data_IF_102085936087
#
_entry.id   IF_102085936087
#
_cell.length_a   1.000
_cell.length_b   1.000
_cell.length_c   1.000
_cell.angle_alpha   90.00
_cell.angle_beta   90.00
_cell.angle_gamma   90.00
#
_symmetry.space_group_name_H-M   'P 1'
#
loop_
_entity.id
_entity.type
_entity.pdbx_description
1 polymer ?
#
# COMPACT_ATOMS: atom_id res chain seq x y z
N UNK A 1 -0.47 -14.74 19.79
CA UNK A 1 -1.29 -13.43 18.82
C UNK A 1 -1.65 -12.10 19.62
N UNK A 2 -0.66 -11.10 19.01
CA UNK A 2 -1.25 -9.87 19.60
C UNK A 2 -2.04 -9.22 19.08
N UNK A 3 -2.89 -9.26 19.87
CA UNK A 3 -4.31 -8.60 18.79
C UNK A 3 -3.76 -7.47 18.62
N UNK A 4 -3.96 -6.80 17.19
CA UNK A 4 -3.60 -5.55 16.06
C UNK A 4 -4.89 -4.39 16.28
N UNK A 5 -4.36 -3.85 17.25
CA UNK A 5 -5.45 -2.88 18.24
C UNK A 5 -5.39 -1.20 16.92
N UNK A 6 -5.84 -0.79 16.88
CA UNK A 6 -6.20 0.53 16.14
C UNK A 6 -4.97 1.24 16.87
N UNK A 7 -4.18 2.11 16.27
CA UNK A 7 -3.31 3.25 17.01
C UNK A 7 -3.92 4.27 16.37
N UNK A 8 -4.26 5.43 17.39
CA UNK A 8 -4.57 7.00 16.73
C UNK A 8 -3.77 7.87 16.55
N UNK A 9 -2.53 7.51 17.29
CA UNK A 9 -0.84 8.91 16.87
C UNK A 9 -0.44 8.57 15.60
N UNK A 10 -0.16 7.86 15.00
CA UNK A 10 0.48 7.59 14.14
C UNK A 10 -0.08 5.89 12.97
N UNK A 11 0.34 6.23 11.65
CA UNK A 11 0.13 4.82 10.79
C UNK A 11 1.09 3.60 11.66
N UNK A 12 2.21 3.73 11.60
CA UNK A 12 2.67 2.35 12.37
C UNK A 12 1.76 1.79 13.64
N UNK A 13 1.82 0.82 13.06
CA UNK A 13 0.39 -0.49 13.67
C UNK A 13 -0.83 -0.51 12.98
N UNK A 14 -0.64 0.33 12.38
CA UNK A 14 -2.31 0.26 11.41
C UNK A 14 -2.29 -0.69 10.07
N UNK A 15 -3.43 -0.83 10.22
CA UNK A 15 -3.97 -1.80 8.55
C UNK A 15 -4.97 -1.20 7.88
N UNK A 16 -5.01 -0.42 6.65
CA UNK A 16 -5.71 0.61 6.10
C UNK A 16 -6.24 -0.54 4.63
N UNK A 17 -7.46 -0.69 4.28
CA UNK A 17 -8.05 -1.73 3.63
C UNK A 17 -9.06 -0.90 2.77
N UNK A 18 -9.06 -1.34 1.56
CA UNK A 18 -10.49 -1.35 0.38
C UNK A 18 -11.09 -2.30 0.81
N UNK A 19 -12.67 -2.05 0.12
CA UNK A 19 -13.66 -2.70 0.37
C UNK A 19 -14.06 -3.36 1.69
N UNK A 20 -13.45 -2.96 2.45
CA UNK A 20 -13.31 -3.42 3.74
C UNK A 20 -12.71 -4.71 3.84
N UNK A 21 -11.35 -4.87 3.17
CA UNK A 21 -11.30 -6.66 3.10
C UNK A 21 -9.66 -6.37 3.21
N UNK A 22 -8.84 -7.37 4.51
CA UNK A 22 -7.81 -7.22 4.42
C UNK A 22 -6.93 -8.08 3.39
N UNK A 23 -6.35 -8.06 3.23
CA UNK A 23 -5.62 -8.81 1.77
C UNK A 23 -5.81 -8.58 0.59
N UNK A 24 -6.91 -7.47 0.36
CA UNK A 24 -7.12 -7.18 -1.18
C UNK A 24 -6.58 -5.76 -1.18
N UNK A 25 -5.24 -5.72 -1.96
CA UNK A 25 -4.35 -4.68 -1.63
C UNK A 25 -4.14 -3.36 -0.08
N UNK A 26 -4.58 -4.60 0.40
CA UNK A 26 -4.71 -3.31 1.68
C UNK A 26 -3.23 -3.21 2.13
N UNK A 27 -2.90 -1.90 2.81
CA UNK A 27 -1.80 -0.92 3.33
C UNK A 27 -1.53 -1.61 4.57
N UNK A 28 -0.25 -2.28 5.16
CA UNK A 28 0.02 -2.51 6.61
C UNK A 28 1.23 -1.91 7.16
N UNK A 29 1.57 -1.17 7.64
CA UNK A 29 2.20 -0.22 8.51
C UNK A 29 2.71 -1.10 9.72
N UNK A 30 3.90 -1.92 10.07
CA UNK A 30 4.48 -2.70 10.67
C UNK A 30 5.59 -1.79 11.94
N UNK A 31 5.90 -1.38 11.13
CA UNK A 31 7.18 -0.30 11.99
C UNK A 31 8.04 0.11 11.52
N UNK A 32 7.92 1.54 11.88
CA UNK A 32 8.51 2.88 11.06
C UNK A 32 10.24 2.09 10.57
N UNK A 33 11.11 1.64 11.34
CA UNK A 33 12.15 1.56 11.22
C UNK A 33 12.16 0.12 10.73
N UNK A 34 11.60 -0.69 10.27
CA UNK A 34 11.60 -2.23 9.93
C UNK A 34 12.19 -1.84 8.61
N UNK A 35 12.61 -3.49 8.28
CA UNK A 35 12.80 -3.52 6.66
C UNK A 35 12.03 -4.59 5.95
N UNK A 36 11.39 -4.28 4.89
CA UNK A 36 10.80 -5.42 3.99
C UNK A 36 9.40 -5.22 4.37
N UNK A 37 8.93 -6.79 4.91
CA UNK A 37 7.94 -7.11 5.30
C UNK A 37 7.82 -6.41 6.70
N UNK A 38 8.95 -6.35 7.50
CA UNK A 38 8.96 -6.19 8.89
C UNK A 38 8.18 -4.08 9.00
N UNK A 39 8.68 -3.24 7.83
CA UNK A 39 8.59 -2.44 7.16
C UNK A 39 7.14 -2.18 7.24
N UNK A 40 6.68 -1.82 6.01
CA UNK A 40 5.66 -1.31 5.59
C UNK A 40 5.29 -2.46 4.01
N UNK A 41 3.94 -3.11 4.09
CA UNK A 41 3.72 -3.42 2.79
C UNK A 41 2.43 -3.69 2.10
N UNK A 42 2.04 -3.89 0.96
CA UNK A 42 0.59 -4.24 0.72
C UNK A 42 1.00 -5.41 0.64
N UNK A 43 -0.54 -6.00 1.05
CA UNK A 43 -1.28 -7.72 1.30
C UNK A 43 -2.08 -7.85 -0.28
N UNK A 44 -1.94 -8.49 -0.93
CA UNK A 44 -2.48 -9.61 -2.12
C UNK A 44 -3.28 -11.01 -1.55
N UNK A 45 -3.14 -11.28 -0.26
CA UNK A 45 -3.60 -12.90 -0.02
C UNK A 45 -5.54 -12.97 0.18
N UNK A 46 -6.08 -12.19 -0.44
CA UNK A 46 -7.35 -12.06 -0.15
C UNK A 46 -7.36 -12.77 -1.63
N UNK A 47 -8.09 -14.23 -1.67
CA UNK A 47 -8.73 -14.81 -2.86
C UNK A 47 -9.66 -14.21 -3.80
N UNK A 48 -9.82 -12.82 -3.53
CA UNK A 48 -10.54 -11.47 -4.49
C UNK A 48 -9.44 -11.11 -5.74
N UNK A 49 -8.27 -11.22 -4.48
CA UNK A 49 -7.04 -10.92 -5.77
C UNK A 49 -6.61 -11.73 -7.29
N UNK A 50 -7.34 -12.32 -7.16
CA UNK A 50 -7.29 -13.75 -8.32
C UNK A 50 -7.63 -13.78 -9.48
N UNK A 51 -8.56 -12.16 -9.34
CA UNK A 51 -9.12 -11.26 -10.87
C UNK A 51 -8.13 -10.68 -11.48
N UNK A 52 -7.25 -10.00 -10.81
CA UNK A 52 -5.82 -9.55 -11.00
C UNK A 52 -5.07 -10.01 -12.22
N UNK A 53 -4.79 -9.38 -13.13
CA UNK A 53 -3.41 -10.10 -14.02
C UNK A 53 -2.02 -10.28 -13.03
N UNK A 54 -1.60 -11.28 -13.40
CA UNK A 54 -0.22 -11.91 -13.39
C UNK A 54 0.53 -10.85 -13.89
N UNK A 55 2.16 -11.02 -12.84
CA UNK A 55 3.45 -10.51 -13.23
C UNK A 55 3.65 -10.09 -15.10
N UNK A 56 4.54 -9.73 -15.39
CA UNK A 56 4.43 -9.50 -17.04
C UNK A 56 5.09 -11.14 -17.84
N UNK A 57 5.79 -11.19 -16.72
CA UNK A 57 6.61 -13.04 -16.79
C UNK A 57 5.41 -14.06 -16.78
N UNK A 58 4.62 -13.87 -16.79
CA UNK A 58 3.27 -14.86 -16.22
C UNK A 58 3.44 -15.78 -14.98
N UNK A 59 3.95 -15.26 -14.42
CA UNK A 59 4.30 -15.54 -12.43
C UNK A 59 2.87 -14.92 -11.77
N UNK A 60 2.61 -15.43 -10.88
CA UNK A 60 1.31 -14.88 -9.94
C UNK A 60 2.04 -13.91 -8.89
N UNK A 61 1.13 -12.59 -8.80
CA UNK A 61 1.74 -11.71 -7.93
C UNK A 61 1.99 -12.32 -6.61
N UNK A 62 3.09 -11.40 -6.03
CA UNK A 62 3.34 -12.22 -4.79
C UNK A 62 2.10 -11.90 -3.46
N UNK A 63 1.95 -12.51 -2.70
CA UNK A 63 1.08 -12.58 -1.76
C UNK A 63 1.46 -11.44 -0.88
N UNK A 64 3.01 -10.72 -0.76
CA UNK A 64 2.79 -9.43 -0.23
C UNK A 64 4.08 -9.06 -0.08
N UNK A 65 4.27 -7.42 -1.02
CA UNK A 65 5.10 -6.27 -1.41
C UNK A 65 5.18 -5.85 -0.67
N UNK A 66 6.94 -5.51 -0.24
CA UNK A 66 7.27 -4.69 0.74
C UNK A 66 7.38 -3.12 -0.03
N UNK A 67 7.34 -2.32 0.93
CA UNK A 67 8.00 -0.75 0.10
C UNK A 67 9.08 -0.58 0.47
N UNK A 68 9.68 -0.07 -0.29
CA UNK A 68 10.92 0.55 -0.50
C UNK A 68 11.27 1.88 -0.50
N UNK A 69 12.21 2.45 -0.44
CA UNK A 69 12.15 3.75 0.14
C UNK A 69 11.52 4.39 0.77
N UNK A 70 10.84 4.12 1.68
CA UNK A 70 9.71 4.41 2.56
C UNK A 70 10.95 5.85 3.31
N UNK A 71 9.06 6.48 3.58
CA UNK A 71 9.07 7.88 4.26
C UNK A 71 8.36 8.46 4.87
N UNK A 72 8.15 9.04 6.51
CA UNK A 72 6.91 9.15 7.13
C UNK A 72 7.61 10.88 7.47
N UNK A 73 6.81 11.62 7.35
CA UNK A 73 6.29 12.39 7.66
C UNK A 73 5.03 12.99 8.54
N UNK A 74 5.09 12.87 9.75
CA UNK A 74 3.97 12.79 10.68
C UNK A 74 3.43 14.41 10.62
N UNK A 75 4.14 15.73 10.60
CA UNK A 75 3.55 16.92 10.39
C UNK A 75 2.52 17.43 9.57
N UNK A 76 2.54 16.58 8.07
CA UNK A 76 1.80 16.40 7.22
C UNK A 76 0.78 15.33 7.20
N UNK A 77 1.41 14.22 8.11
CA UNK A 77 0.61 12.64 7.71
C UNK A 77 0.68 12.54 6.30
N UNK A 78 2.22 12.29 5.78
CA UNK A 78 2.18 12.05 4.38
C UNK A 78 3.25 10.87 4.90
N UNK A 79 3.22 9.78 4.30
CA UNK A 79 3.57 8.50 3.76
C UNK A 79 3.93 8.50 2.17
N UNK A 80 5.39 8.61 2.22
CA UNK A 80 5.70 7.78 0.31
C UNK A 80 6.86 6.49 0.70
N UNK A 81 6.45 6.06 -0.19
CA UNK A 81 6.84 4.92 -0.74
C UNK A 81 6.80 4.28 -1.82
N UNK A 82 8.12 3.39 -2.48
CA UNK A 82 7.81 2.51 -3.91
C UNK A 82 7.42 1.47 -3.70
N UNK A 83 7.07 0.35 -4.68
CA UNK A 83 6.99 -0.77 -5.03
C UNK A 83 8.03 -0.72 -6.57
N UNK A 84 9.32 -1.43 -5.86
CA UNK A 84 10.26 -1.52 -7.73
C UNK A 84 10.04 -2.66 -7.66
N UNK A 85 9.20 -3.39 -8.92
CA UNK A 85 8.71 -4.56 -9.28
C UNK A 85 9.63 -5.18 -9.81
N UNK A 86 10.80 -4.46 -10.98
CA UNK A 86 11.41 -5.26 -12.19
C UNK A 86 12.63 -5.62 -10.70
N UNK A 87 13.27 -4.63 -10.15
CA UNK A 87 14.14 -4.99 -8.90
C UNK A 87 13.87 -6.24 -8.04
N UNK A 88 12.95 -6.03 -7.43
CA UNK A 88 11.89 -6.90 -6.54
C UNK A 88 12.14 -8.41 -6.88
N UNK A 89 11.36 -8.34 -8.48
CA UNK A 89 10.67 -10.00 -9.05
C UNK A 89 11.63 -10.06 -10.25
N UNK A 90 12.32 -9.14 -10.82
CA UNK A 90 13.02 -9.71 -12.23
C UNK A 90 11.83 -9.00 -13.47
N UNK A 91 11.00 -9.17 -13.07
CA UNK A 91 9.62 -8.16 -13.96
C UNK A 91 8.51 -7.17 -13.83
N UNK A 92 8.09 -6.71 -14.70
CA UNK A 92 7.18 -5.28 -13.97
C UNK A 92 5.68 -6.02 -13.82
N UNK A 93 5.15 -5.38 -13.52
CA UNK A 93 3.23 -5.21 -13.43
C UNK A 93 2.61 -5.09 -13.91
N UNK A 94 1.44 -5.38 -15.00
CA UNK A 94 0.86 -4.73 -15.85
C UNK A 94 1.60 -3.47 -16.81
N UNK A 95 2.98 -3.53 -17.34
CA UNK A 95 3.75 -3.41 -17.98
C UNK A 95 4.45 -1.92 -17.33
N UNK A 96 4.36 -1.54 -16.20
CA UNK A 96 5.04 -0.73 -15.16
C UNK A 96 6.29 -1.70 -13.90
N UNK A 97 7.90 -0.70 -14.09
CA UNK A 97 8.86 -1.23 -13.47
C UNK A 97 8.82 -1.10 -11.98
N UNK A 98 7.78 -0.01 -11.69
CA UNK A 98 8.15 0.37 -10.21
C UNK A 98 6.80 1.93 -10.34
N UNK A 99 6.22 1.26 -8.93
CA UNK A 99 4.63 2.31 -8.98
C UNK A 99 5.27 2.94 -7.45
N UNK A 100 5.26 4.49 -7.46
CA UNK A 100 5.34 5.24 -6.11
C UNK A 100 4.27 5.98 -5.99
N UNK A 101 4.16 5.43 -4.56
CA UNK A 101 2.83 6.13 -3.56
C UNK A 101 3.26 7.00 -2.75
N UNK A 102 1.91 8.21 -2.45
CA UNK A 102 1.91 9.10 -1.62
C UNK A 102 0.77 8.94 -0.99
N UNK A 103 0.47 9.31 0.36
CA UNK A 103 -0.58 8.28 1.29
C UNK A 103 -0.93 9.90 2.22
N UNK A 104 -1.77 10.62 2.10
CA UNK A 104 -2.41 11.21 3.08
C UNK A 104 -3.18 10.90 3.98
N UNK A 105 -2.80 10.85 5.60
CA UNK A 105 -3.71 10.32 6.10
C UNK A 105 -5.08 11.72 7.14
N UNK A 106 -5.82 11.46 7.11
CA UNK A 106 -6.92 11.87 8.18
C UNK A 106 -6.27 12.27 9.60
N UNK A 107 -6.70 12.91 10.10
CA UNK A 107 -5.85 13.82 11.41
C UNK A 107 -5.93 12.27 12.91
N UNK A 108 -6.97 11.40 12.75
CA UNK A 108 -6.84 10.11 13.62
C UNK A 108 -6.68 9.16 12.95
N UNK A 109 -6.03 9.24 12.04
CA UNK A 109 -5.50 7.65 10.96
C UNK A 109 -6.70 6.79 10.69
N UNK A 110 -7.64 7.36 10.47
CA UNK A 110 -9.13 6.46 10.31
C UNK A 110 -8.93 6.05 8.65
N UNK A 111 -8.37 6.92 7.71
CA UNK A 111 -8.20 6.93 6.41
C UNK A 111 -7.37 7.48 5.75
N UNK A 112 -7.27 7.21 4.04
CA UNK A 112 -6.92 8.06 3.66
C UNK A 112 -7.59 8.82 3.11
N UNK A 113 -6.56 10.25 2.76
CA UNK A 113 -7.38 11.34 2.13
C UNK A 113 -7.00 12.21 1.35
N UNK A 114 -6.15 12.18 0.85
CA UNK A 114 -5.49 12.85 -0.42
C UNK A 114 -3.89 11.79 -0.51
N UNK A 115 -3.33 11.98 -2.15
CA UNK A 115 -2.36 11.42 -2.64
C UNK A 115 -2.32 10.37 -3.75
N UNK A 116 -1.81 9.88 -4.01
CA UNK A 116 -2.12 8.63 -5.10
C UNK A 116 -0.53 7.83 -5.48
N UNK A 117 -0.99 7.25 -6.30
CA UNK A 117 -0.32 5.81 -7.16
C UNK A 117 0.29 6.49 -8.40
N UNK A 118 1.56 6.68 -8.86
CA UNK A 118 1.92 7.13 -9.87
C UNK A 118 3.33 5.51 -10.57
N UNK A 119 2.85 5.21 -11.68
CA UNK A 119 3.60 4.20 -12.54
C UNK A 119 4.31 4.63 -13.26
N UNK A 120 5.33 3.94 -13.15
CA UNK A 120 6.27 3.98 -14.26
C UNK A 120 7.21 3.07 -15.22
N UNK A 121 7.57 2.82 -15.95
CA UNK A 121 8.10 1.91 -17.17
C UNK A 121 9.92 2.64 -17.62
N UNK A 122 10.94 2.36 -17.62
CA UNK A 122 12.27 2.66 -17.48
C UNK A 122 12.51 4.08 -17.23
N UNK A 123 11.63 4.46 -15.81
CA UNK A 123 11.80 5.80 -15.31
C UNK A 123 11.00 6.77 -16.03
N UNK A 124 9.71 6.47 -17.06
CA UNK A 124 9.15 7.04 -17.19
C UNK A 124 7.72 6.95 -16.99
N UNK A 125 7.01 7.71 -16.77
CA UNK A 125 5.48 7.88 -15.82
C UNK A 125 4.69 7.37 -17.14
N UNK A 126 3.81 6.09 -17.35
CA UNK A 126 3.12 5.33 -17.66
C UNK A 126 1.41 6.54 -17.87
N UNK A 127 1.40 7.43 -17.07
CA UNK A 127 0.35 8.19 -17.31
C UNK A 127 -0.73 7.58 -16.31
N UNK A 128 -1.10 6.10 -16.01
CA UNK A 128 -1.39 5.65 -14.93
C UNK A 128 -1.40 5.98 -13.55
N UNK A 129 -2.23 7.05 -13.44
CA UNK A 129 -2.76 7.43 -11.66
C UNK A 129 -3.84 7.47 -11.09
N UNK A 130 -3.85 7.06 -9.90
CA UNK A 130 -4.60 6.65 -9.21
C UNK A 130 -4.81 7.41 -7.97
N UNK A 131 -5.86 8.30 -7.79
CA UNK A 131 -6.23 8.98 -6.48
C UNK A 131 -6.94 8.22 -5.09
N UNK A 132 -6.44 8.68 -4.35
CA UNK A 132 -7.08 8.08 -3.21
C UNK A 132 -8.14 9.02 -2.47
N UNK A 133 -8.67 10.67 -3.31
CA UNK A 133 -9.26 11.45 -2.57
C UNK A 133 -10.90 11.02 -4.20
N UNK A 134 -10.12 10.22 -5.32
CA UNK A 134 -10.82 10.21 -6.15
C UNK A 134 -10.70 8.64 -6.79
N UNK A 135 -11.73 7.76 -6.26
CA UNK A 135 -11.79 6.32 -6.54
C UNK A 135 -11.06 5.41 -5.76
N UNK A 136 -9.81 5.87 -4.98
CA UNK A 136 -9.31 4.74 -4.10
C UNK A 136 -9.76 4.62 -2.79
N UNK A 137 -11.14 4.49 -2.10
CA UNK A 137 -11.19 4.56 -0.66
C UNK A 137 -10.42 3.28 0.46
N UNK A 138 -9.35 3.90 1.27
CA UNK A 138 -9.20 3.32 2.12
C UNK A 138 -9.34 3.52 3.48
N UNK A 139 -9.64 2.52 4.68
CA UNK A 139 -10.32 2.88 5.83
C UNK A 139 -9.40 1.87 6.87
N UNK A 140 -9.32 2.55 7.80
CA UNK A 140 -8.60 1.77 8.80
C UNK A 140 -9.38 0.44 9.38
N UNK A 141 -8.49 -0.74 9.24
CA UNK A 141 -9.20 -2.01 9.57
C UNK A 141 -10.14 -1.67 10.62
N UNK A 142 -9.19 -1.78 12.06
CA UNK A 142 -9.21 -1.96 13.34
C UNK A 142 -10.65 -0.72 13.70
N UNK A 143 -10.01 0.42 13.38
CA UNK A 143 -11.42 1.62 13.63
C UNK A 143 -12.47 1.43 12.80
N UNK A 144 -12.52 0.71 11.70
CA UNK A 144 -13.87 0.77 11.04
C UNK A 144 -14.83 -0.61 11.54
N UNK A 145 -13.83 -1.78 12.51
CA UNK A 145 -15.05 -2.70 13.37
C UNK A 145 -15.69 -1.76 14.44
N UNK A 146 -15.39 -0.30 14.74
CA UNK A 146 -15.82 0.20 15.86
C UNK A 146 -17.20 1.19 15.76
N UNK A 147 -17.75 1.51 14.42
CA UNK A 147 -18.18 1.96 13.77
C UNK A 147 -19.92 1.58 12.95
#
# INVERSE_FOLDING_TARGET
DASVVYVSETIWGNTFVQDFSVGLASYHFIEENGEGLEGAYISYESPQCSVWPNLDDGSPVPYRVPFTNVHWDAATRTFEGTIEWRRLYGCGWQGDDMWTYKMVFDRNYLCIVSGGVVSSTNGVDSGRNHRYDDGLMYKNWKASERL
#
